data_IF_523006510638
#
_entry.id   IF_523006510638
#
_cell.length_a   1.000
_cell.length_b   1.000
_cell.length_c   1.000
_cell.angle_alpha   90.00
_cell.angle_beta   90.00
_cell.angle_gamma   90.00
#
_symmetry.space_group_name_H-M   'P 1'
#
loop_
_entity.id
_entity.type
_entity.pdbx_description
1 polymer ?
#
# COMPACT_ATOMS: atom_id res chain seq x y z
N UNK A 1 -12.06 13.89 8.50
CA UNK A 1 -11.37 13.44 7.49
C UNK A 1 -10.52 11.87 8.27
N UNK A 2 -10.89 10.79 7.78
CA UNK A 2 -10.79 9.78 8.74
C UNK A 2 -9.00 9.44 8.15
N UNK A 3 -8.50 9.42 8.87
CA UNK A 3 -6.64 9.46 8.18
C UNK A 3 -6.14 7.89 7.79
N UNK A 4 -6.90 6.98 7.83
CA UNK A 4 -7.25 5.32 6.96
C UNK A 4 -7.74 6.37 5.47
N UNK A 5 -7.90 6.79 5.03
CA UNK A 5 -8.34 7.46 4.07
C UNK A 5 -8.03 8.25 2.58
N UNK A 6 -6.40 8.43 3.14
CA UNK A 6 -4.99 9.53 3.23
C UNK A 6 -4.10 8.82 2.22
N UNK A 7 -4.90 7.90 1.03
CA UNK A 7 -4.33 6.92 0.27
C UNK A 7 -3.92 7.32 -1.09
N UNK A 8 -5.10 8.51 -1.54
CA UNK A 8 -4.64 9.25 -3.16
C UNK A 8 -3.39 10.27 -2.84
N UNK A 9 -2.14 10.27 -3.85
CA UNK A 9 -1.22 10.90 -3.88
C UNK A 9 -1.81 12.46 -3.92
N UNK A 10 -2.33 12.71 -4.43
CA UNK A 10 -2.97 14.09 -5.09
C UNK A 10 -3.38 14.56 -3.25
N UNK A 11 -3.62 14.00 -2.14
CA UNK A 11 -3.63 14.79 -1.19
C UNK A 11 -3.04 14.69 -0.26
N UNK A 12 -1.75 14.22 -0.88
CA UNK A 12 -0.67 14.36 0.30
C UNK A 12 0.88 15.86 0.04
N UNK A 13 1.43 16.23 0.54
CA UNK A 13 2.45 17.29 0.15
C UNK A 13 3.30 16.61 -0.62
N UNK A 14 3.69 17.09 -1.74
CA UNK A 14 4.71 16.94 -2.77
C UNK A 14 5.94 16.58 -2.30
N UNK A 15 7.02 15.78 -2.24
CA UNK A 15 8.58 15.71 -2.02
C UNK A 15 9.09 16.29 -2.73
N UNK A 16 10.06 16.82 -2.19
CA UNK A 16 11.67 17.05 -2.92
C UNK A 16 12.07 15.85 -3.65
N UNK A 17 12.34 14.73 -3.30
CA UNK A 17 12.88 13.81 -3.79
C UNK A 17 12.21 12.89 -5.01
N UNK A 18 13.30 13.00 -5.78
CA UNK A 18 13.20 13.22 -7.33
C UNK A 18 12.11 12.09 -7.35
N UNK A 19 11.90 10.65 -7.15
CA UNK A 19 11.54 9.68 -6.99
C UNK A 19 10.10 9.18 -6.59
N UNK A 20 9.90 10.19 -5.25
CA UNK A 20 8.51 9.76 -4.36
C UNK A 20 7.34 10.22 -4.86
N UNK A 21 7.76 11.29 -5.38
CA UNK A 21 6.07 11.28 -6.17
C UNK A 21 5.32 10.19 -7.52
N UNK A 22 6.66 9.89 -8.04
CA UNK A 22 6.07 8.78 -9.50
C UNK A 22 6.09 7.64 -8.22
N UNK A 23 6.84 6.95 -7.23
CA UNK A 23 6.97 6.05 -6.66
C UNK A 23 4.96 5.75 -6.20
N UNK A 24 4.70 7.03 -5.55
CA UNK A 24 3.26 7.07 -5.08
C UNK A 24 2.09 7.17 -5.70
N UNK A 25 2.46 7.36 -7.19
CA UNK A 25 1.40 7.19 -8.29
C UNK A 25 1.33 5.71 -8.68
N UNK A 26 2.73 5.15 -8.87
CA UNK A 26 2.74 3.54 -9.02
C UNK A 26 1.81 2.70 -7.83
N UNK A 27 2.73 2.82 -7.37
CA UNK A 27 2.03 1.86 -5.80
C UNK A 27 0.42 2.19 -5.91
N UNK A 28 0.10 3.67 -5.82
CA UNK A 28 -1.35 3.22 -5.94
C UNK A 28 -2.10 3.10 -6.98
N UNK A 29 -1.96 3.04 -8.15
CA UNK A 29 -2.34 2.41 -9.39
C UNK A 29 -2.25 1.08 -9.48
N UNK A 30 -1.09 0.48 -8.57
CA UNK A 30 -0.91 -0.60 -8.36
C UNK A 30 -2.16 -1.05 -7.38
N UNK A 31 -2.15 -0.90 -6.33
CA UNK A 31 -3.49 -0.87 -5.40
C UNK A 31 -4.86 -0.90 -6.15
N UNK A 32 -5.17 0.03 -6.70
CA UNK A 32 -6.83 0.14 -7.37
C UNK A 32 -6.72 -1.41 -8.44
N UNK A 33 -5.34 -1.54 -8.72
CA UNK A 33 -5.57 -3.09 -9.79
C UNK A 33 -5.92 -4.15 -8.92
N UNK A 34 -6.00 -3.89 -7.15
CA UNK A 34 -6.05 -5.17 -6.81
C UNK A 34 -4.68 -6.35 -6.46
N UNK A 35 -3.58 -5.18 -6.99
CA UNK A 35 -2.69 -5.58 -6.40
C UNK A 35 -1.40 -6.47 -7.33
N UNK A 36 -1.46 -6.76 -8.74
CA UNK A 36 -1.06 -7.93 -9.66
C UNK A 36 0.31 -7.76 -9.65
N UNK A 37 0.94 -9.31 -9.89
CA UNK A 37 2.53 -9.06 -10.16
C UNK A 37 3.00 -9.67 -9.08
N UNK A 38 2.39 -9.99 -8.18
CA UNK A 38 2.64 -10.74 -6.99
C UNK A 38 2.52 -12.05 -6.44
N UNK A 39 3.04 -12.72 -5.72
CA UNK A 39 2.40 -13.93 -4.96
C UNK A 39 1.36 -14.45 -4.24
N UNK A 40 0.17 -15.19 -4.39
CA UNK A 40 -0.50 -15.42 -3.83
C UNK A 40 -0.83 -15.37 -2.40
N UNK A 41 0.93 -15.88 -1.71
CA UNK A 41 0.50 -15.69 -0.21
C UNK A 41 1.00 -14.29 0.39
N UNK A 42 1.58 -12.95 -0.65
CA UNK A 42 1.60 -11.56 -0.60
C UNK A 42 -0.23 -10.82 -0.69
N UNK A 43 -0.26 -11.72 -1.58
CA UNK A 43 -2.02 -11.28 -1.82
C UNK A 43 -2.98 -11.37 -0.89
N UNK A 44 -2.68 -12.55 -0.07
CA UNK A 44 -3.76 -12.96 0.98
C UNK A 44 -3.48 -11.97 2.19
N UNK A 45 -2.45 -11.68 2.35
CA UNK A 45 -1.60 -11.06 3.42
C UNK A 45 -2.05 -9.73 3.58
N UNK A 46 -1.96 -8.75 2.11
CA UNK A 46 -2.64 -7.46 1.87
C UNK A 46 -4.27 -7.66 2.09
N UNK A 47 -4.97 -8.68 1.79
CA UNK A 47 -6.10 -8.97 1.53
C UNK A 47 -6.59 -9.11 3.17
N UNK A 48 -5.70 -10.02 4.10
CA UNK A 48 -6.06 -10.00 5.30
C UNK A 48 -6.24 -8.64 6.42
N UNK A 49 -4.94 -7.98 5.96
CA UNK A 49 -4.38 -6.51 6.30
C UNK A 49 -5.31 -5.45 6.33
N UNK A 50 -5.90 -5.31 5.11
CA UNK A 50 -6.01 -3.94 4.74
C UNK A 50 -7.44 -3.84 3.85
N UNK A 51 -8.58 -5.07 4.15
CA UNK A 51 -9.84 -5.32 3.78
C UNK A 51 -10.71 -6.29 4.73
N UNK A 52 -10.16 -7.10 5.45
CA UNK A 52 -10.45 -7.55 6.32
C UNK A 52 -10.70 -6.27 8.29
N UNK A 53 -12.19 -6.96 8.70
CA UNK A 53 -12.18 -6.27 9.23
C UNK A 53 -11.25 -7.06 10.78
N UNK A 54 -10.79 -6.10 11.79
CA UNK A 54 -9.84 -6.64 12.84
C UNK A 54 -10.15 -6.06 13.86
N UNK A 55 -10.31 -7.11 15.10
CA UNK A 55 -10.63 -7.16 16.66
C UNK A 55 -9.62 -7.22 17.09
N UNK A 56 -8.75 -6.25 18.19
CA UNK A 56 -7.51 -6.52 19.18
C UNK A 56 -7.92 -5.74 20.34
N UNK A 57 -7.94 -6.65 21.21
CA UNK A 57 -8.88 -5.96 22.83
C UNK A 57 -9.92 -5.50 23.03
N UNK A 58 -11.20 -5.99 21.95
CA UNK A 58 -12.21 -6.21 22.09
C UNK A 58 -12.56 -4.56 21.29
N UNK A 59 -11.32 -4.15 20.79
CA UNK A 59 -11.65 -2.46 19.86
C UNK A 59 -11.47 -2.82 18.28
N UNK A 60 -12.05 -1.92 17.87
CA UNK A 60 -11.68 -1.97 16.13
C UNK A 60 -10.11 -1.99 15.38
N UNK A 61 -9.64 -2.23 14.64
CA UNK A 61 -8.30 -2.36 14.49
C UNK A 61 -7.65 -1.72 13.20
N UNK A 62 -7.34 -0.53 12.90
CA UNK A 62 -7.14 -0.52 11.58
C UNK A 62 -5.95 0.65 11.41
N UNK A 63 -5.11 0.51 10.30
CA UNK A 63 -3.73 0.66 9.94
C UNK A 63 -3.68 2.10 9.56
N UNK A 64 -3.37 2.87 10.14
CA UNK A 64 -2.95 4.71 9.53
C UNK A 64 -3.10 4.46 8.04
N UNK A 65 -3.09 5.25 6.81
CA UNK A 65 -2.76 5.28 5.64
C UNK A 65 -1.10 5.35 5.35
N UNK A 66 -0.44 5.62 6.51
CA UNK A 66 1.47 5.42 6.01
C UNK A 66 1.79 4.02 6.67
N UNK A 67 1.13 3.57 6.92
CA UNK A 67 1.47 2.22 7.11
C UNK A 67 1.31 1.18 6.49
N UNK A 68 0.32 1.64 5.58
CA UNK A 68 -0.23 0.52 5.08
C UNK A 68 0.82 1.04 3.76
N UNK A 69 0.82 2.28 2.89
CA UNK A 69 1.29 2.95 2.38
C UNK A 69 3.06 2.12 2.32
N UNK A 70 3.53 2.39 3.72
CA UNK A 70 5.04 1.41 3.44
C UNK A 70 4.97 0.44 2.98
N UNK A 71 4.16 -0.55 3.78
CA UNK A 71 4.17 -1.99 3.62
C UNK A 71 3.71 -2.44 2.65
N UNK A 72 2.76 -1.66 1.06
CA UNK A 72 2.83 -1.84 0.15
C UNK A 72 3.76 -1.33 -0.85
N UNK A 73 4.41 -0.13 -0.51
CA UNK A 73 5.78 0.16 -1.29
C UNK A 73 6.55 -0.84 -0.94
N UNK A 74 6.98 -1.40 -0.07
CA UNK A 74 8.38 -2.04 -0.07
C UNK A 74 7.73 -3.49 -0.55
N UNK A 75 6.30 -3.94 -0.59
CA UNK A 75 6.07 -5.33 -1.12
C UNK A 75 6.15 -4.53 -3.17
N UNK A 76 5.67 -3.78 -3.38
CA UNK A 76 6.00 -3.08 -4.64
C UNK A 76 7.25 -3.21 -5.14
N UNK A 77 8.34 -2.52 -4.65
CA UNK A 77 9.83 -2.81 -4.50
C UNK A 77 10.45 -3.76 -4.89
N UNK A 78 9.93 -5.14 -3.62
CA UNK A 78 10.69 -6.23 -3.84
C UNK A 78 10.03 -7.45 -4.95
N UNK A 79 8.71 -7.37 -4.64
CA UNK A 79 7.91 -8.31 -6.03
C UNK A 79 7.44 -7.79 -7.36
N UNK A 80 7.62 -6.30 -7.65
CA UNK A 80 6.71 -6.23 -8.73
C UNK A 80 8.16 -5.32 -9.91
N UNK A 81 8.78 -4.25 -8.89
CA UNK A 81 10.41 -4.03 -9.50
C UNK A 81 11.30 -4.80 -10.04
N UNK A 82 11.67 -5.52 -8.92
CA UNK A 82 12.66 -6.58 -8.60
C UNK A 82 12.66 -7.70 -9.75
N UNK A 83 11.40 -8.18 -9.47
CA UNK A 83 11.26 -9.11 -10.37
C UNK A 83 10.51 -8.97 -12.37
N UNK A 84 9.89 -7.65 -11.78
CA UNK A 84 10.22 -7.29 -13.81
C UNK A 84 11.50 -7.20 -14.58
N UNK A 85 12.82 -6.86 -13.97
CA UNK A 85 14.09 -6.79 -14.25
C UNK A 85 14.76 -7.92 -14.01
N UNK A 86 14.16 -9.01 -13.71
CA UNK A 86 14.67 -10.91 -13.64
C UNK A 86 14.53 -11.28 -15.02
#
# INVERSE_FOLDING_TARGET
MKPIELLHPKQRRPSKAYLVNELRKAVFTWREQSYPGISSTTKRLLQFWFSEDHIVYNEPFEFWFCQREAIETLIYAYEVIKNATS
#
